data_IF_505065574457
#
_entry.id   IF_505065574457
#
_cell.length_a   1.000
_cell.length_b   1.000
_cell.length_c   1.000
_cell.angle_alpha   90.00
_cell.angle_beta   90.00
_cell.angle_gamma   90.00
#
_symmetry.space_group_name_H-M   'P 1'
#
loop_
_entity.id
_entity.type
_entity.pdbx_description
1 polymer ?
#
# COMPACT_ATOMS: atom_id res chain seq x y z
N UNK A 1 -13.16 5.03 -3.31
CA UNK A 1 -12.10 4.16 -3.63
C UNK A 1 -12.65 2.98 -3.41
N UNK A 2 -12.28 1.89 -4.23
CA UNK A 2 -13.43 0.92 -4.57
C UNK A 2 -12.07 -0.77 -3.84
N UNK A 3 -11.13 -0.27 -3.87
CA UNK A 3 -10.18 -1.11 -3.29
C UNK A 3 -8.79 -0.51 -2.32
N UNK A 4 -8.08 -0.77 -1.43
CA UNK A 4 -6.84 -0.37 -1.52
C UNK A 4 -6.03 -0.17 -2.70
N UNK A 5 -5.07 1.04 -1.95
CA UNK A 5 -4.58 1.71 -3.58
C UNK A 5 -3.29 0.40 -3.41
N UNK A 6 -2.15 0.80 -2.39
CA UNK A 6 -1.20 0.06 -1.83
C UNK A 6 -1.59 -1.51 -1.89
N UNK A 7 -0.47 -2.34 -2.62
CA UNK A 7 -0.70 -3.78 -1.46
C UNK A 7 -0.69 -3.79 -0.08
N UNK A 8 -0.37 -2.93 0.35
CA UNK A 8 0.06 -2.81 2.21
C UNK A 8 -1.14 -2.03 2.85
N UNK A 9 -1.62 -2.28 3.88
CA UNK A 9 -2.27 -1.17 4.91
C UNK A 9 -1.98 -1.47 6.17
N UNK A 10 -1.89 -0.41 6.89
CA UNK A 10 -1.31 -0.39 7.99
C UNK A 10 0.34 0.95 7.83
N UNK A 11 0.99 1.27 8.63
CA UNK A 11 1.77 1.96 8.86
C UNK A 11 3.38 2.02 8.53
N UNK A 12 3.93 0.95 9.40
CA UNK A 12 5.38 0.39 8.77
C UNK A 12 5.56 0.08 7.31
N UNK A 13 4.52 -1.26 7.18
CA UNK A 13 4.30 -1.66 5.61
C UNK A 13 3.90 -0.80 4.90
N UNK A 14 3.12 0.59 4.85
CA UNK A 14 3.14 1.40 3.65
C UNK A 14 4.04 1.74 3.48
N UNK A 15 5.20 2.29 4.49
CA UNK A 15 6.80 3.14 4.33
C UNK A 15 7.37 2.06 3.85
N UNK A 16 7.22 1.01 3.82
CA UNK A 16 8.02 -0.01 3.09
C UNK A 16 8.08 -0.22 1.55
N UNK A 17 6.56 -0.08 1.59
CA UNK A 17 6.11 -0.14 0.15
C UNK A 17 6.46 1.26 -0.61
N UNK A 18 6.16 2.16 0.02
CA UNK A 18 6.94 3.82 -0.54
C UNK A 18 8.27 3.69 -1.01
N UNK A 19 9.08 3.05 -0.02
CA UNK A 19 10.42 3.21 -0.20
C UNK A 19 10.78 1.93 -1.49
N UNK A 20 9.82 1.25 -0.95
CA UNK A 20 10.40 0.20 -2.65
C UNK A 20 10.29 0.63 -3.73
N UNK A 21 8.42 1.25 -3.75
CA UNK A 21 8.29 1.98 -4.92
C UNK A 21 9.67 3.55 -5.42
N UNK A 22 10.23 3.64 -4.57
CA UNK A 22 10.86 5.10 -4.99
C UNK A 22 12.42 4.59 -5.07
N UNK A 23 12.68 2.73 -5.19
CA UNK A 23 14.10 2.51 -5.34
C UNK A 23 13.41 1.41 -6.74
N UNK A 24 12.65 1.23 -7.49
CA UNK A 24 12.20 1.07 -8.55
C UNK A 24 11.69 -0.29 -8.85
N UNK A 25 10.84 -0.54 -7.82
CA UNK A 25 10.14 -1.70 -7.18
C UNK A 25 8.96 -1.56 -7.07
N UNK A 26 7.67 -1.63 -8.51
CA UNK A 26 6.12 -1.26 -8.51
C UNK A 26 5.51 -2.65 -8.06
N UNK A 27 5.98 -2.52 -6.69
CA UNK A 27 4.73 -3.61 -6.39
C UNK A 27 2.79 -3.55 -6.77
N UNK A 28 2.39 -2.14 -6.18
CA UNK A 28 0.85 -1.98 -6.77
C UNK A 28 1.03 -0.50 -8.23
N UNK A 29 0.32 -1.37 -9.17
CA UNK A 29 0.79 -0.61 -10.70
C UNK A 29 -0.32 0.14 -10.09
N UNK A 30 -1.72 0.45 -9.91
CA UNK A 30 -2.77 1.44 -9.04
C UNK A 30 -1.76 2.43 -8.66
N UNK A 31 -1.33 2.01 -7.44
CA UNK A 31 -0.22 3.25 -6.49
C UNK A 31 0.29 4.15 -7.14
N UNK A 32 1.34 3.19 -8.21
CA UNK A 32 2.05 3.76 -9.18
C UNK A 32 1.51 5.10 -10.30
N UNK A 33 0.15 4.32 -11.06
CA UNK A 33 -0.58 5.00 -11.91
C UNK A 33 -1.19 6.81 -11.26
N UNK A 34 -1.43 6.22 -10.11
CA UNK A 34 -2.31 7.21 -9.36
C UNK A 34 -1.47 8.44 -8.88
N UNK A 35 -0.12 7.97 -8.10
CA UNK A 35 0.66 8.65 -7.81
C UNK A 35 1.75 9.74 -8.83
N UNK A 36 1.90 9.08 -10.17
CA UNK A 36 2.10 9.44 -11.81
C UNK A 36 1.28 10.73 -11.66
N UNK A 37 -0.11 10.24 -11.83
CA UNK A 37 -1.34 11.51 -12.63
C UNK A 37 -1.35 12.88 -11.28
N UNK A 38 -0.87 12.21 -10.05
CA UNK A 38 -1.23 13.82 -9.40
C UNK A 38 0.31 14.61 -9.53
N UNK A 39 0.91 13.39 -9.37
CA UNK A 39 2.34 14.73 -9.56
C UNK A 39 2.68 15.41 -11.13
N UNK A 40 1.55 14.66 -11.86
CA UNK A 40 1.59 15.38 -13.23
C UNK A 40 1.11 16.63 -13.17
N UNK A 41 0.09 16.55 -12.79
CA UNK A 41 -0.72 17.98 -12.39
C UNK A 41 0.13 18.91 -11.45
N UNK A 42 0.73 18.32 -10.75
CA UNK A 42 1.59 19.16 -9.75
C UNK A 42 2.82 20.02 -10.44
N UNK A 43 3.51 19.56 -11.33
CA UNK A 43 4.42 19.88 -12.47
C UNK A 43 3.73 20.86 -13.25
N UNK A 44 2.44 20.71 -14.04
CA UNK A 44 1.37 21.93 -14.63
C UNK A 44 1.59 22.89 -14.28
N UNK A 45 1.01 22.78 -12.89
CA UNK A 45 0.04 23.58 -12.07
C UNK A 45 1.52 24.78 -11.30
N UNK A 46 2.15 23.99 -10.93
CA UNK A 46 3.39 24.91 -10.60
C UNK A 46 4.64 25.30 -11.68
N UNK A 47 3.97 25.02 -13.30
CA UNK A 47 4.79 25.67 -14.22
C UNK A 47 6.20 25.24 -14.03
N UNK A 48 6.12 24.21 -13.46
CA UNK A 48 7.74 23.05 -13.85
C UNK A 48 7.65 22.58 -15.08
N UNK A 49 6.72 21.97 -15.48
CA UNK A 49 6.29 21.47 -16.86
C UNK A 49 4.95 22.67 -17.76
N UNK A 50 4.89 22.50 -19.21
CA UNK A 50 3.81 23.20 -19.82
C UNK A 50 2.66 22.08 -20.25
N UNK A 51 3.05 20.90 -20.43
CA UNK A 51 2.36 19.70 -20.12
C UNK A 51 2.36 18.36 -19.82
N UNK A 52 1.38 17.77 -19.68
CA UNK A 52 1.51 16.40 -19.01
C UNK A 52 2.34 15.32 -19.38
N UNK A 53 2.76 14.76 -20.69
CA UNK A 53 3.68 14.13 -21.20
C UNK A 53 5.15 14.80 -20.73
N UNK A 54 5.41 16.40 -20.70
CA UNK A 54 6.59 16.40 -20.49
C UNK A 54 6.32 16.01 -18.98
N UNK A 55 5.53 16.47 -17.87
CA UNK A 55 5.80 16.40 -16.40
C UNK A 55 5.94 14.84 -16.02
N UNK A 56 5.37 14.05 -17.30
CA UNK A 56 5.56 12.34 -16.68
C UNK A 56 7.28 12.19 -17.00
N UNK A 57 7.83 12.48 -18.32
CA UNK A 57 9.14 12.67 -18.80
C UNK A 57 10.28 12.45 -17.27
N UNK A 58 9.95 13.88 -16.97
CA UNK A 58 10.85 14.51 -15.92
C UNK A 58 10.49 13.44 -14.21
N UNK A 59 9.19 13.35 -13.98
CA UNK A 59 9.16 12.34 -13.14
C UNK A 59 9.76 11.19 -13.36
N UNK A 60 9.59 10.60 -14.37
CA UNK A 60 10.43 8.86 -15.09
C UNK A 60 12.06 9.23 -14.36
N UNK A 61 12.42 10.48 -15.44
CA UNK A 61 13.59 10.73 -15.11
C UNK A 61 13.90 11.00 -13.89
N UNK A 62 13.52 11.47 -12.68
CA UNK A 62 14.13 11.96 -11.44
C UNK A 62 13.80 10.41 -10.48
N UNK A 63 13.07 9.53 -11.00
CA UNK A 63 12.37 8.15 -10.75
C UNK A 63 13.58 6.97 -10.91
N UNK A 64 13.90 7.32 -12.13
CA UNK A 64 14.89 6.08 -12.99
C UNK A 64 16.26 6.30 -12.35
N UNK A 65 16.74 7.66 -12.22
CA UNK A 65 18.50 8.52 -11.67
C UNK A 65 18.34 8.28 -10.54
N UNK A 66 17.16 7.55 -9.71
CA UNK A 66 17.17 7.70 -8.10
C UNK A 66 17.15 8.86 -7.25
N UNK A 67 17.24 10.12 -8.10
CA UNK A 67 17.18 11.49 -7.54
C UNK A 67 15.74 11.39 -6.63
N UNK A 68 14.43 11.15 -7.03
CA UNK A 68 13.29 10.84 -6.00
C UNK A 68 13.66 10.29 -4.71
N UNK A 69 14.28 9.27 -4.47
CA UNK A 69 14.93 8.17 -3.71
C UNK A 69 15.80 8.91 -2.86
N UNK A 70 17.28 10.01 -3.30
CA UNK A 70 17.64 10.68 -2.49
C UNK A 70 16.84 11.82 -1.84
N UNK A 71 16.10 12.33 -2.53
CA UNK A 71 15.20 13.55 -2.01
C UNK A 71 14.24 13.01 -0.94
N UNK A 72 13.78 11.61 -0.72
CA UNK A 72 13.34 11.28 0.00
C UNK A 72 13.46 11.04 1.85
N UNK A 73 15.50 10.18 1.27
CA UNK A 73 15.94 10.02 2.11
C UNK A 73 16.35 11.38 2.78
N UNK A 74 16.62 12.58 2.21
CA UNK A 74 16.98 13.61 2.73
C UNK A 74 16.37 14.53 3.58
N UNK A 75 14.59 14.50 3.15
CA UNK A 75 13.76 14.67 4.09
C UNK A 75 13.83 14.22 5.09
N UNK A 76 13.76 12.40 5.35
CA UNK A 76 13.69 12.28 6.13
C UNK A 76 14.63 12.08 7.52
N UNK A 77 16.36 12.46 6.96
CA UNK A 77 17.36 13.04 7.64
C UNK A 77 17.22 14.74 8.26
N UNK A 78 16.23 15.17 7.47
CA UNK A 78 16.20 16.48 7.91
C UNK A 78 14.89 17.14 9.10
N UNK A 79 14.36 15.61 9.15
CA UNK A 79 13.31 15.66 10.13
C UNK A 79 13.37 14.97 11.32
N UNK A 80 14.79 14.47 11.52
CA UNK A 80 15.48 13.81 12.55
C UNK A 80 15.46 12.55 12.32
N UNK A 81 14.94 11.66 11.31
CA UNK A 81 15.35 10.69 10.84
C UNK A 81 16.60 9.94 10.56
N UNK A 82 16.80 8.85 10.41
CA UNK A 82 17.78 8.15 10.00
C UNK A 82 18.53 8.40 9.25
N UNK A 83 19.96 9.06 8.68
CA UNK A 83 20.82 9.30 7.38
C UNK A 83 20.85 8.02 6.05
N UNK A 84 20.87 6.80 7.19
CA UNK A 84 20.84 5.61 6.08
C UNK A 84 19.43 5.07 6.01
N UNK A 85 18.42 5.89 6.37
CA UNK A 85 17.24 5.14 6.60
C UNK A 85 17.12 4.51 4.67
N UNK A 86 17.25 4.96 3.36
CA UNK A 86 17.34 4.26 2.75
C UNK A 86 18.00 3.39 2.05
N UNK A 87 18.97 2.91 3.01
CA UNK A 87 19.96 2.31 2.62
C UNK A 87 19.43 0.79 3.21
N UNK A 88 18.91 1.70 4.30
CA UNK A 88 18.90 0.37 5.73
C UNK A 88 16.67 0.35 6.13
N UNK A 89 16.05 0.31 5.39
CA UNK A 89 14.07 0.97 6.07
C UNK A 89 14.24 -0.61 7.17
N UNK A 90 14.80 -1.93 6.83
CA UNK A 90 14.62 -2.92 7.34
C UNK A 90 14.91 -2.79 9.47
N UNK A 91 16.10 -2.07 9.34
CA UNK A 91 16.52 -2.08 10.60
C UNK A 91 16.03 -0.81 10.98
N UNK A 92 15.09 0.08 11.17
CA UNK A 92 14.27 1.18 11.24
C UNK A 92 12.76 1.28 11.31
N UNK A 93 12.31 0.50 10.66
CA UNK A 93 10.79 -0.27 10.18
C UNK A 93 10.39 -1.28 11.29
N UNK A 94 9.81 -0.71 12.53
CA UNK A 94 9.22 -2.07 13.19
C UNK A 94 8.41 -2.98 12.82
N UNK A 95 9.15 -4.43 12.87
CA UNK A 95 8.34 -5.23 12.41
C UNK A 95 7.80 -6.31 13.23
N UNK A 96 6.70 -6.85 12.75
CA UNK A 96 5.85 -7.57 13.76
C UNK A 96 6.44 -9.18 13.83
N UNK A 97 6.07 -9.74 14.95
CA UNK A 97 6.66 -10.87 15.29
C UNK A 97 5.90 -12.07 14.57
N UNK A 98 4.91 -11.85 14.16
CA UNK A 98 3.84 -12.88 13.87
C UNK A 98 3.30 -12.68 12.22
N UNK A 99 3.96 -13.28 11.51
CA UNK A 99 3.45 -12.66 9.79
C UNK A 99 3.01 -14.06 9.24
N UNK A 100 1.64 -13.66 8.83
CA UNK A 100 0.69 -15.17 8.52
C UNK A 100 0.03 -14.96 6.95
N UNK A 101 -0.09 -15.75 5.95
CA UNK A 101 -0.98 -15.84 4.84
C UNK A 101 -2.53 -16.05 5.11
N UNK A 102 -3.24 -14.78 4.66
CA UNK A 102 -4.82 -14.94 4.51
C UNK A 102 -5.44 -15.64 3.45
N UNK A 103 -5.73 -16.61 3.67
CA UNK A 103 -6.35 -17.64 2.28
C UNK A 103 -8.06 -17.52 2.28
N UNK A 104 -8.36 -16.90 1.48
CA UNK A 104 -9.96 -16.82 1.29
C UNK A 104 -10.83 -18.44 1.40
N UNK A 105 -11.81 -18.10 1.83
CA UNK A 105 -13.04 -19.10 2.58
C UNK A 105 -13.36 -20.00 1.50
N UNK A 106 -13.16 -19.77 0.18
CA UNK A 106 -13.01 -20.51 -1.31
C UNK A 106 -12.24 -20.29 -2.30
N UNK A 107 -12.44 -21.03 -3.39
CA UNK A 107 -11.39 -20.32 -4.55
C UNK A 107 -12.15 -19.99 -5.54
N UNK A 108 -11.40 -18.95 -5.99
CA UNK A 108 -12.31 -18.15 -7.18
C UNK A 108 -10.82 -16.76 -7.71
N UNK A 109 -12.06 -16.19 -8.03
CA UNK A 109 -11.34 -14.69 -8.34
C UNK A 109 -11.72 -13.53 -7.58
N UNK A 110 -11.26 -12.64 -6.73
CA UNK A 110 -11.71 -11.54 -6.16
C UNK A 110 -12.50 -10.63 -6.79
N UNK A 111 -13.68 -10.59 -6.50
CA UNK A 111 -14.36 -9.45 -7.61
C UNK A 111 -14.69 -8.58 -6.79
N UNK A 112 -14.60 -8.29 -5.43
CA UNK A 112 -14.79 -7.51 -4.72
C UNK A 112 -13.88 -7.08 -3.23
N UNK A 113 -13.61 -5.97 -3.05
CA UNK A 113 -12.81 -5.69 -1.60
C UNK A 113 -13.68 -4.65 -0.92
N UNK A 114 -14.03 -4.58 0.24
CA UNK A 114 -14.64 -3.89 1.02
C UNK A 114 -13.49 -3.15 1.86
N UNK A 115 -12.88 -1.92 1.26
CA UNK A 115 -12.12 -0.75 1.39
C UNK A 115 -12.40 -0.11 2.64
N UNK A 116 -13.27 0.00 3.54
CA UNK A 116 -13.40 0.22 4.99
C UNK A 116 -13.43 -0.86 5.68
N UNK A 117 -13.88 -1.84 5.33
CA UNK A 117 -13.51 -3.33 6.36
C UNK A 117 -12.38 -3.80 6.64
N UNK A 118 -11.13 -3.58 5.58
CA UNK A 118 -10.10 -3.77 5.66
C UNK A 118 -9.81 -2.93 6.56
N UNK A 119 -9.46 -1.08 6.02
CA UNK A 119 -9.26 0.04 7.36
C UNK A 119 -9.83 -0.11 8.93
N UNK A 120 -10.51 -0.76 8.92
CA UNK A 120 -11.46 -1.56 10.38
C UNK A 120 -10.59 -2.67 10.72
N UNK A 121 -10.00 -3.47 9.94
CA UNK A 121 -9.24 -4.51 10.33
C UNK A 121 -8.08 -3.77 11.17
N UNK A 122 -7.55 -2.84 9.92
CA UNK A 122 -5.96 -2.50 10.56
C UNK A 122 -6.13 -1.72 11.73
N UNK A 123 -7.29 -0.88 11.90
CA UNK A 123 -7.94 -0.47 13.16
C UNK A 123 -7.79 -1.35 14.60
N UNK A 124 -8.67 -2.61 14.17
CA UNK A 124 -8.66 -3.46 15.35
C UNK A 124 -7.40 -4.14 15.07
N UNK A 125 -6.56 -4.25 14.38
CA UNK A 125 -5.38 -4.81 14.85
C UNK A 125 -4.56 -3.82 15.82
N UNK A 126 -4.33 -2.74 15.96
CA UNK A 126 -3.61 -1.33 16.63
C UNK A 126 -3.24 -0.90 15.50
N UNK A 127 -3.14 -0.81 14.13
CA UNK A 127 -2.62 -0.10 13.18
C UNK A 127 -3.41 1.70 13.14
N UNK A 128 -4.18 1.55 14.19
CA UNK A 128 -5.40 2.58 13.97
C UNK A 128 -5.84 3.01 15.29
N UNK A 129 -6.34 4.38 15.68
CA UNK A 129 -6.80 5.01 16.78
C UNK A 129 -8.58 4.51 16.64
N UNK A 130 -9.38 3.81 17.38
CA UNK A 130 -10.58 4.08 17.96
C UNK A 130 -11.05 5.77 18.63
N UNK A 131 -9.79 5.66 19.76
CA UNK A 131 -10.27 7.27 20.14
C UNK A 131 -9.08 7.93 19.81
N UNK A 132 -9.32 9.30 19.76
CA UNK A 132 -7.84 10.27 19.22
C UNK A 132 -6.90 9.92 20.39
N UNK A 133 -7.04 9.73 21.31
CA UNK A 133 -6.06 9.17 22.48
C UNK A 133 -4.99 8.00 22.56
N UNK A 134 -5.95 7.21 21.56
CA UNK A 134 -5.19 5.88 21.08
C UNK A 134 -3.70 5.86 20.76
N UNK A 135 -2.62 4.57 21.31
CA UNK A 135 -1.77 4.55 20.66
C UNK A 135 -2.08 3.34 19.54
N UNK A 136 -0.79 3.64 18.61
CA UNK A 136 -0.71 2.90 17.22
C UNK A 136 0.52 2.84 17.62
N UNK A 137 -0.33 1.13 17.05
CA UNK A 137 1.53 -0.19 16.38
C UNK A 137 1.69 -0.06 15.44
N UNK A 138 2.72 0.74 14.92
CA UNK A 138 3.31 0.90 13.51
C UNK A 138 3.67 -0.31 12.73
N UNK A 139 3.74 -1.46 13.35
CA UNK A 139 4.41 -2.92 13.29
C UNK A 139 3.21 -3.83 12.69
N UNK A 140 2.26 -3.30 13.13
CA UNK A 140 1.08 -4.38 12.64
C UNK A 140 0.32 -3.90 11.13
N UNK A 141 -0.64 -4.62 10.48
CA UNK A 141 -0.95 -4.35 9.04
C UNK A 141 -1.54 -5.79 8.47
N UNK A 142 -1.23 -5.15 6.79
CA UNK A 142 -1.68 -5.95 5.89
C UNK A 142 -1.08 -5.53 4.89
N UNK A 143 -0.27 -6.90 4.15
CA UNK A 143 0.66 -6.82 2.82
C UNK A 143 0.04 -7.66 1.89
N UNK A 144 0.24 -7.52 0.94
CA UNK A 144 0.51 -8.66 -0.23
C UNK A 144 -1.42 -8.69 -0.73
N UNK A 145 -2.02 -7.59 -0.26
CA UNK A 145 -3.53 -7.43 -0.45
C UNK A 145 -3.45 -8.33 -1.91
N UNK A 146 -4.58 -8.83 -2.04
CA UNK A 146 -4.95 -9.31 -3.42
C UNK A 146 -6.29 -7.91 -4.06
N UNK A 147 -5.39 -7.73 -5.50
CA UNK A 147 -6.93 -6.65 -5.57
C UNK A 147 -7.94 -7.33 -6.36
N UNK A 148 -8.99 -6.82 -7.19
CA UNK A 148 -9.83 -7.58 -7.90
C UNK A 148 -9.51 -8.00 -9.00
N UNK A 149 -10.07 -9.05 -9.66
CA UNK A 149 -9.25 -9.92 -10.80
C UNK A 149 -8.37 -10.81 -10.65
N UNK A 150 -7.52 -10.68 -9.31
CA UNK A 150 -6.76 -11.67 -8.50
C UNK A 150 -7.02 -12.97 -8.33
N UNK A 151 -6.52 -14.06 -8.50
CA UNK A 151 -6.77 -15.32 -7.90
C UNK A 151 -6.99 -15.36 -6.32
N UNK A 152 -7.91 -16.18 -6.03
CA UNK A 152 -7.57 -16.27 -4.54
C UNK A 152 -7.74 -17.82 -4.27
N UNK A 153 -6.92 -18.80 -4.08
CA UNK A 153 -6.95 -20.37 -3.72
C UNK A 153 -5.88 -20.78 -2.58
N UNK A 154 -5.82 -22.21 -3.21
CA UNK A 154 -4.82 -22.51 -2.06
C UNK A 154 -2.84 -21.85 -1.89
N UNK A 155 -3.11 -21.31 -3.07
CA UNK A 155 -1.53 -20.68 -3.69
C UNK A 155 -1.91 -19.51 -3.36
N UNK A 156 -2.70 -19.04 -3.81
CA UNK A 156 -2.84 -17.49 -4.02
C UNK A 156 -3.27 -16.68 -2.47
N UNK A 157 -2.62 -16.24 -1.35
CA UNK A 157 -3.90 -15.81 -0.26
C UNK A 157 -4.10 -14.20 -0.79
N UNK A 158 -5.11 -13.43 -0.03
CA UNK A 158 -5.95 -12.64 -0.21
C UNK A 158 -5.17 -11.72 0.67
N UNK A 159 -4.32 -11.62 1.19
CA UNK A 159 -3.42 -10.77 2.06
C UNK A 159 -2.25 -11.77 2.94
N UNK A 160 -1.48 -10.80 3.40
CA UNK A 160 -0.43 -11.44 4.65
C UNK A 160 -0.80 -10.27 5.76
N UNK A 161 -1.13 -11.06 7.30
CA UNK A 161 -1.08 -10.21 8.06
C UNK A 161 0.34 -9.85 9.06
N UNK A 162 0.38 -8.91 9.70
CA UNK A 162 1.74 -8.59 10.61
C UNK A 162 0.57 -7.86 11.85
N UNK A 163 0.78 -8.88 13.28
CA UNK A 163 0.83 -8.60 14.47
C UNK A 163 1.61 -8.82 15.27
N UNK A 164 1.31 -8.54 16.35
CA UNK A 164 2.15 -8.75 17.47
C UNK A 164 1.60 -10.25 18.89
N UNK A 165 0.38 -11.02 17.96
CA UNK A 165 0.13 -12.47 19.03
C UNK A 165 -0.50 -13.49 17.44
N UNK A 166 -0.38 -14.08 17.70
CA UNK A 166 -1.68 -15.28 16.34
C UNK A 166 -2.46 -15.50 16.95
N UNK A 167 -3.34 -15.07 18.09
CA UNK A 167 -4.89 -14.31 18.41
C UNK A 167 -5.13 -13.46 17.41
N UNK A 168 -4.30 -12.42 17.70
CA UNK A 168 -4.52 -11.59 16.87
C UNK A 168 -4.32 -11.71 15.61
N UNK A 169 -3.71 -12.16 14.90
CA UNK A 169 -3.59 -12.65 13.77
C UNK A 169 -4.76 -13.36 13.48
N UNK A 170 -5.04 -14.14 13.97
CA UNK A 170 -6.59 -15.22 13.56
C UNK A 170 -7.54 -14.17 13.58
N UNK A 171 -7.97 -13.28 14.47
CA UNK A 171 -8.94 -12.31 14.07
C UNK A 171 -8.96 -11.44 13.39
N UNK A 172 -7.90 -10.98 12.95
CA UNK A 172 -7.92 -9.86 11.39
C UNK A 172 -8.04 -10.90 10.09
N UNK A 173 -7.28 -11.92 10.30
CA UNK A 173 -7.52 -13.44 9.21
C UNK A 173 -9.17 -13.44 8.84
N UNK A 174 -9.79 -13.40 9.90
CA UNK A 174 -11.35 -13.49 9.96
C UNK A 174 -12.33 -12.02 9.21
N UNK A 175 -11.71 -11.11 9.75
CA UNK A 175 -12.01 -9.76 9.23
C UNK A 175 -11.73 -9.56 7.72
N UNK A 176 -10.11 -10.12 7.53
CA UNK A 176 -10.21 -9.45 6.04
C UNK A 176 -10.72 -10.44 5.17
N UNK A 177 -11.06 -11.98 5.52
CA UNK A 177 -11.56 -12.59 4.44
C UNK A 177 -13.31 -11.92 4.64
N UNK A 178 -13.73 -11.39 5.94
CA UNK A 178 -15.23 -11.16 5.51
C UNK A 178 -15.31 -9.45 4.92
N UNK A 179 -14.25 -9.13 4.25
CA UNK A 179 -13.67 -7.62 3.46
C UNK A 179 -13.76 -8.16 1.61
N UNK A 180 -13.41 -9.65 1.55
CA UNK A 180 -13.40 -9.92 0.36
C UNK A 180 -14.47 -10.87 -0.15
N UNK A 181 -14.99 -10.13 -1.37
CA UNK A 181 -15.75 -11.11 -2.14
C UNK A 181 -14.81 -11.77 -2.93
N UNK A 182 -15.41 -13.40 -3.14
CA UNK A 182 -14.52 -14.04 -3.87
C UNK A 182 -15.67 -14.92 -5.21
N UNK A 183 -15.44 -14.64 -6.10
CA UNK A 183 -16.40 -15.69 -7.47
C UNK A 183 -15.85 -16.26 -8.69
N UNK A 184 -16.78 -16.35 -9.69
CA UNK A 184 -16.33 -16.74 -11.05
C UNK A 184 -15.93 -15.84 -12.52
N UNK A 185 -16.32 -15.27 -12.37
CA UNK A 185 -16.09 -13.94 -12.94
C UNK A 185 -15.23 -12.20 -12.69
N UNK A 186 -14.02 -12.63 -13.12
CA UNK A 186 -13.32 -11.62 -13.20
C UNK A 186 -14.28 -9.81 -13.64
N UNK A 187 -14.17 -9.41 -13.25
CA UNK A 187 -14.64 -7.70 -13.08
C UNK A 187 -13.72 -6.96 -13.83
N UNK A 188 -14.29 -6.27 -15.09
CA UNK A 188 -13.31 -5.21 -15.49
C UNK A 188 -12.69 -4.53 -14.56
N UNK A 189 -11.26 -4.33 -14.62
CA UNK A 189 -10.45 -3.34 -14.26
C UNK A 189 -11.17 -1.89 -14.20
N UNK A 190 -11.45 -1.02 -12.83
CA UNK A 190 -11.75 -0.09 -13.06
C UNK A 190 -10.82 0.75 -13.46
N UNK A 191 -10.54 2.04 -14.33
CA UNK A 191 -9.33 2.65 -14.35
C UNK A 191 -8.77 3.92 -13.20
N UNK A 192 -7.60 3.42 -12.65
CA UNK A 192 -7.44 4.30 -11.59
C UNK A 192 -7.40 5.73 -11.22
N UNK A 193 -7.75 6.55 -12.30
CA UNK A 193 -7.91 7.56 -12.80
C UNK A 193 -9.17 7.98 -13.31
N UNK A 194 -10.32 8.65 -12.99
CA UNK A 194 -11.69 8.35 -13.63
C UNK A 194 -11.97 9.68 -14.73
N UNK A 195 -11.28 11.04 -13.98
CA UNK A 195 -11.32 12.26 -14.74
C UNK A 195 -10.40 13.51 -14.45
N UNK A 196 -10.40 14.09 -15.00
CA UNK A 196 -9.29 15.03 -14.28
C UNK A 196 -10.41 16.43 -14.58
N UNK A 197 -10.62 17.31 -13.48
CA UNK A 197 -11.39 18.62 -13.32
C UNK A 197 -11.02 19.90 -13.97
#
# INVERSE_FOLDING_TARGET
MSAPLARSAGNAVEVEEAVALLKGEVRSPRLWEITLALAEEALVEAKIAKTREEAREKLLEAWKSGEATKRFGDMVAALGGPKDFMDRPEKYLPGAPVTMPIFADQEGVVVEVDTRSVGLAVVALGGGRRRPQDNVDPAVGFTKLAFPGEKADAQHPIGVVHARTAEQAADAALALQAAYKIGAAAMAEKEAVLMRL
#
